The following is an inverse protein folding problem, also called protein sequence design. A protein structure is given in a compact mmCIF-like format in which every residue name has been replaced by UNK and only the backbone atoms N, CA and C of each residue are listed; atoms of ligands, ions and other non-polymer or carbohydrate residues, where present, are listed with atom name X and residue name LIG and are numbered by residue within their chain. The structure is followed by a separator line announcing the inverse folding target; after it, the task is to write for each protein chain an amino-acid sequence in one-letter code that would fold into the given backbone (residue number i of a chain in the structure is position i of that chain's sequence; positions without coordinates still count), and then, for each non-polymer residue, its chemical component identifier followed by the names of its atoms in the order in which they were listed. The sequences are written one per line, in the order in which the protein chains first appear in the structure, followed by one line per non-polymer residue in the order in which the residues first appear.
data_IF_284234770893
#
_entry.id   IF_284234770893
#
_cell.length_a   1.000
_cell.length_b   1.000
_cell.length_c   1.000
_cell.angle_alpha   90.00
_cell.angle_beta   90.00
_cell.angle_gamma   90.00
#
_symmetry.space_group_name_H-M   'P 1'
#
loop_
_entity.id
_entity.type
_entity.pdbx_description
1 polymer ?
#
# COMPACT_ATOMS: atom_id res chain seq x y z
N UNK A 1 -2.74 -76.78 1.92
CA UNK A 1 -3.15 -75.25 1.31
C UNK A 1 -2.92 -74.64 2.01
N UNK A 2 -1.32 -73.68 2.46
CA UNK A 2 -1.54 -72.82 3.29
C UNK A 2 -1.88 -71.87 2.84
N UNK A 3 -3.02 -70.44 3.16
CA UNK A 3 -3.63 -69.64 3.19
C UNK A 3 -2.27 -68.56 3.72
N UNK A 4 -1.82 -67.68 2.86
CA UNK A 4 -0.79 -66.16 3.15
C UNK A 4 -1.92 -64.91 3.05
N UNK A 5 -2.32 -64.33 4.18
CA UNK A 5 -2.92 -63.22 4.31
C UNK A 5 -1.71 -62.29 4.19
N UNK A 6 -1.76 -61.40 3.29
CA UNK A 6 -1.05 -60.05 2.96
C UNK A 6 -2.03 -58.80 3.37
N UNK A 7 -1.58 -58.29 4.62
CA UNK A 7 -1.87 -57.23 5.06
C UNK A 7 -1.19 -56.09 4.76
N UNK A 8 -1.83 -55.47 3.24
CA UNK A 8 -1.40 -54.19 2.99
C UNK A 8 -1.45 -53.26 3.90
N UNK A 9 -0.26 -52.68 4.42
CA UNK A 9 -0.41 -51.66 5.18
C UNK A 9 -0.55 -50.10 4.51
N UNK A 10 -1.82 -49.27 4.13
CA UNK A 10 -2.28 -48.06 3.40
C UNK A 10 -1.44 -47.39 4.19
N UNK A 11 -0.63 -46.44 4.16
CA UNK A 11 0.49 -45.74 4.48
C UNK A 11 -0.67 -44.46 4.10
N UNK A 12 -1.17 -44.06 4.64
CA UNK A 12 -1.82 -42.83 5.10
C UNK A 12 -0.88 -41.58 4.69
N UNK A 13 -0.67 -41.20 3.81
CA UNK A 13 -0.14 -39.54 3.55
C UNK A 13 -0.93 -38.66 4.16
N UNK A 14 -0.44 -38.12 5.35
CA UNK A 14 -1.27 -36.95 5.52
C UNK A 14 -0.03 -36.26 4.78
N UNK A 15 -0.98 -35.38 3.85
CA UNK A 15 -0.05 -33.78 3.45
C UNK A 15 -0.33 -32.84 4.41
N UNK A 16 0.67 -32.17 5.42
CA UNK A 16 0.27 -31.68 6.55
C UNK A 16 0.95 -30.13 5.45
N UNK A 17 -0.47 -29.69 5.35
CA UNK A 17 -0.37 -28.30 4.58
C UNK A 17 0.20 -27.43 5.91
N UNK A 18 1.37 -26.60 5.47
CA UNK A 18 1.91 -25.79 6.60
C UNK A 18 0.81 -24.84 6.82
N UNK A 19 0.97 -24.68 8.27
CA UNK A 19 -0.20 -23.73 8.49
C UNK A 19 -0.28 -22.47 8.07
N UNK A 20 -0.96 -21.60 7.52
CA UNK A 20 -0.49 -20.58 6.98
C UNK A 20 -0.67 -19.64 8.23
N UNK A 21 0.46 -18.62 7.85
CA UNK A 21 0.72 -17.79 9.05
C UNK A 21 -0.37 -16.77 9.57
N UNK A 22 -0.33 -16.90 11.05
CA UNK A 22 -1.26 -15.76 11.72
C UNK A 22 -0.57 -15.43 12.91
N UNK A 23 -1.05 -14.35 12.85
CA UNK A 23 0.13 -13.72 14.28
C UNK A 23 -0.18 -11.96 13.57
N UNK A 24 0.95 -11.17 14.68
CA UNK A 24 1.23 -10.09 13.99
C UNK A 24 2.59 -9.42 13.91
N UNK A 25 2.55 -8.33 12.62
CA UNK A 25 3.47 -7.44 12.41
C UNK A 25 3.31 -5.98 13.02
N UNK A 26 4.56 -5.44 13.58
CA UNK A 26 4.84 -4.08 13.87
C UNK A 26 5.36 -2.99 13.17
N UNK A 27 5.21 -2.34 12.26
CA UNK A 27 5.78 -1.72 11.05
C UNK A 27 6.17 0.00 11.68
N UNK A 28 6.95 0.39 11.18
CA UNK A 28 7.58 1.63 11.88
C UNK A 28 7.91 2.36 10.41
N UNK A 29 7.29 3.60 10.10
CA UNK A 29 7.35 4.36 8.82
C UNK A 29 8.06 5.54 9.93
N UNK A 30 9.30 6.00 9.26
CA UNK A 30 9.95 7.00 9.36
C UNK A 30 9.86 7.94 7.81
N UNK A 31 9.66 9.35 8.05
CA UNK A 31 9.34 10.35 6.77
C UNK A 31 10.23 11.41 7.26
N UNK A 32 10.77 12.25 6.03
CA UNK A 32 11.83 13.62 5.63
C UNK A 32 11.16 13.99 5.07
N UNK A 33 11.68 15.64 4.69
CA UNK A 33 11.87 16.01 3.09
C UNK A 33 12.83 16.52 2.75
N UNK A 34 13.64 16.62 2.04
CA UNK A 34 15.04 16.72 1.93
C UNK A 34 15.62 18.38 2.48
N UNK A 35 14.68 19.07 2.64
CA UNK A 35 14.91 20.43 3.44
C UNK A 35 15.03 19.93 4.82
N UNK A 36 14.15 19.20 6.01
CA UNK A 36 14.08 18.89 6.95
C UNK A 36 15.75 17.81 7.22
N UNK A 37 16.38 17.63 6.33
CA UNK A 37 17.04 16.58 6.45
C UNK A 37 18.49 17.35 6.41
N UNK A 38 18.01 18.48 5.33
CA UNK A 38 19.28 19.17 5.48
C UNK A 38 19.41 20.05 6.86
N UNK A 39 18.52 20.40 7.39
CA UNK A 39 18.38 21.43 8.34
C UNK A 39 19.26 20.52 9.66
N UNK A 40 18.55 19.13 9.64
CA UNK A 40 19.29 18.56 10.99
C UNK A 40 20.56 18.19 10.67
N UNK A 41 21.18 18.86 9.22
CA UNK A 41 23.00 18.77 9.06
C UNK A 41 23.41 19.63 9.17
N UNK A 42 23.00 20.77 9.78
CA UNK A 42 23.67 21.95 10.01
C UNK A 42 23.20 22.99 8.47
N UNK A 43 21.99 22.61 8.19
CA UNK A 43 21.82 23.53 6.73
C UNK A 43 22.41 22.93 5.39
N UNK A 44 23.55 21.66 5.35
CA UNK A 44 23.81 20.59 4.38
C UNK A 44 23.10 19.89 3.52
N UNK A 45 22.51 19.88 2.37
CA UNK A 45 22.02 19.17 1.46
C UNK A 45 22.76 17.56 1.52
N UNK A 46 22.38 17.01 1.95
CA UNK A 46 22.59 15.77 1.31
C UNK A 46 22.66 15.29 0.15
N UNK A 47 23.33 14.35 -0.03
CA UNK A 47 23.36 13.30 -1.78
C UNK A 47 22.78 11.68 -1.09
N UNK A 48 22.51 11.54 -2.22
CA UNK A 48 21.10 10.57 -2.11
C UNK A 48 21.67 9.09 -1.43
N UNK A 49 23.10 9.00 -1.81
CA UNK A 49 24.24 8.12 -1.45
C UNK A 49 23.87 8.32 0.38
N UNK A 50 24.71 9.36 0.60
CA UNK A 50 24.67 9.79 2.26
C UNK A 50 23.39 9.60 2.98
N UNK A 51 22.24 10.01 2.32
CA UNK A 51 19.92 10.04 2.93
C UNK A 51 20.12 8.32 2.48
N UNK A 52 20.80 7.15 1.56
CA UNK A 52 20.26 5.69 1.74
C UNK A 52 21.16 5.31 2.76
N UNK A 53 22.40 5.79 3.24
CA UNK A 53 23.41 5.20 4.24
C UNK A 53 22.63 5.23 5.55
N UNK A 54 21.80 6.03 5.91
CA UNK A 54 21.05 6.99 7.07
C UNK A 54 20.39 5.43 7.47
N UNK A 55 20.52 5.14 8.89
CA UNK A 55 19.89 4.40 9.87
C UNK A 55 18.28 4.68 10.13
N UNK A 56 17.36 4.22 10.25
CA UNK A 56 16.08 3.88 10.64
C UNK A 56 16.41 4.94 12.13
N UNK A 57 16.96 4.97 13.27
CA UNK A 57 17.07 5.02 13.95
C UNK A 57 17.92 6.36 13.95
N UNK A 58 18.71 7.04 12.88
CA UNK A 58 19.30 8.04 12.95
C UNK A 58 18.24 8.91 12.44
N UNK A 59 17.72 8.39 10.76
CA UNK A 59 16.26 9.66 10.86
C UNK A 59 15.53 10.07 11.85
N UNK A 60 15.49 8.88 12.85
CA UNK A 60 14.23 8.83 13.98
C UNK A 60 14.66 10.08 15.05
N UNK A 61 16.11 10.41 15.09
CA UNK A 61 16.78 11.28 15.73
C UNK A 61 16.31 13.08 15.50
N UNK A 62 15.96 13.21 13.99
CA UNK A 62 15.23 14.42 13.84
C UNK A 62 14.15 14.79 14.21
N UNK A 63 14.57 16.09 14.91
CA UNK A 63 13.31 16.63 15.45
C UNK A 63 11.79 17.01 14.88
N UNK A 64 12.23 17.18 13.26
CA UNK A 64 11.21 16.77 12.14
C UNK A 64 10.85 15.48 12.27
N UNK A 65 11.51 14.79 12.19
CA UNK A 65 10.88 13.29 11.29
C UNK A 65 9.55 12.73 11.74
N UNK A 66 8.73 12.63 10.87
CA UNK A 66 7.35 11.61 11.27
C UNK A 66 7.57 10.32 11.33
N UNK A 67 7.85 9.92 12.35
CA UNK A 67 7.61 8.77 12.93
C UNK A 67 6.51 8.13 13.43
N UNK A 68 6.25 6.73 12.74
CA UNK A 68 4.51 6.11 12.90
C UNK A 68 4.76 4.84 12.80
N UNK A 69 4.09 4.54 14.08
CA UNK A 69 3.89 2.32 13.90
C UNK A 69 2.34 2.35 13.58
N UNK A 70 2.20 0.77 12.74
CA UNK A 70 1.37 0.65 12.46
C UNK A 70 0.69 -1.20 13.01
N UNK A 71 0.25 -1.30 13.09
CA UNK A 71 -0.18 -2.77 13.33
C UNK A 71 -0.47 -3.66 12.10
N UNK A 72 -0.10 -4.84 11.54
CA UNK A 72 -0.95 -5.75 10.57
C UNK A 72 -1.27 -6.98 11.08
N UNK A 73 -2.07 -7.50 11.19
CA UNK A 73 -2.58 -8.51 11.49
C UNK A 73 -3.07 -9.72 10.50
N UNK A 74 -2.52 -10.50 10.89
CA UNK A 74 -2.66 -11.94 9.91
C UNK A 74 -3.63 -12.90 10.52
N UNK A 75 -4.92 -13.33 9.46
CA UNK A 75 -5.51 -14.57 10.07
C UNK A 75 -5.87 -15.77 8.82
N UNK A 76 -5.12 -16.56 8.51
CA UNK A 76 -5.33 -17.33 7.27
C UNK A 76 -5.71 -16.21 6.11
N UNK A 77 -6.93 -16.47 5.63
CA UNK A 77 -7.29 -15.42 4.60
C UNK A 77 -7.94 -14.00 4.97
N UNK A 78 -7.24 -13.87 5.77
CA UNK A 78 -7.76 -12.09 6.09
C UNK A 78 -6.09 -11.39 6.74
N UNK A 79 -6.15 -10.16 6.52
CA UNK A 79 -5.10 -9.39 6.97
C UNK A 79 -5.90 -8.15 7.40
N UNK A 80 -5.68 -7.52 8.42
CA UNK A 80 -5.73 -5.93 8.86
C UNK A 80 -4.64 -5.35 9.16
N UNK A 81 -4.91 -3.78 8.83
CA UNK A 81 -3.36 -3.22 8.80
C UNK A 81 -4.73 -1.90 9.11
N UNK A 82 -3.91 -1.33 10.05
CA UNK A 82 -3.97 -0.12 11.33
C UNK A 82 -3.04 1.06 10.34
N UNK A 83 -4.03 2.05 9.77
CA UNK A 83 -3.61 3.14 9.23
C UNK A 83 -3.95 4.02 10.17
N UNK A 84 -2.97 5.30 10.35
CA UNK A 84 -2.65 6.35 10.89
C UNK A 84 -3.56 7.95 9.78
N UNK A 85 -4.53 8.08 10.29
CA UNK A 85 -5.05 9.18 9.49
C UNK A 85 -5.13 10.63 10.07
N UNK A 86 -4.65 11.44 9.40
CA UNK A 86 -3.85 12.78 10.06
C UNK A 86 -5.32 13.31 10.61
N UNK A 87 -6.39 13.58 9.95
CA UNK A 87 -7.37 14.54 10.59
C UNK A 87 -8.49 13.65 11.21
N UNK A 88 -8.80 12.48 11.31
CA UNK A 88 -9.84 12.12 11.94
C UNK A 88 -9.70 10.67 12.60
N UNK A 89 -7.93 10.49 13.31
CA UNK A 89 -8.20 9.52 14.15
C UNK A 89 -7.11 8.41 13.42
N UNK A 90 -7.33 7.23 14.08
CA UNK A 90 -7.20 5.86 13.23
C UNK A 90 -8.11 5.65 12.54
N UNK A 91 -7.51 5.07 11.54
CA UNK A 91 -8.71 4.20 10.12
C UNK A 91 -7.91 2.65 10.13
N UNK A 92 -8.67 1.74 9.99
CA UNK A 92 -7.70 0.53 9.15
C UNK A 92 -8.35 -0.22 8.16
N UNK A 93 -8.03 -0.79 7.14
CA UNK A 93 -7.95 -1.31 6.40
C UNK A 93 -8.51 -3.15 6.12
N UNK A 94 -9.42 -3.65 6.53
CA UNK A 94 -9.54 -5.17 6.75
C UNK A 94 -9.87 -5.80 4.74
N UNK A 95 -8.71 -6.89 4.01
CA UNK A 95 -8.46 -7.20 3.34
C UNK A 95 -8.95 -8.95 3.63
N UNK A 96 -9.95 -9.52 3.13
CA UNK A 96 -10.84 -10.52 3.09
C UNK A 96 -10.86 -11.15 1.96
N UNK A 97 -9.61 -12.07 1.46
CA UNK A 97 -9.18 -12.90 0.44
C UNK A 97 -10.41 -13.77 -0.44
N UNK A 98 -11.02 -14.66 0.50
CA UNK A 98 -12.10 -15.29 0.52
C UNK A 98 -13.33 -14.83 -0.52
N UNK A 99 -13.42 -13.27 0.25
CA UNK A 99 -14.92 -12.85 0.07
C UNK A 99 -14.22 -12.07 -1.56
N UNK A 100 -13.26 -11.46 -1.93
CA UNK A 100 -12.64 -10.65 -2.77
C UNK A 100 -13.09 -9.38 -2.39
N UNK A 101 -13.20 -9.13 -0.94
CA UNK A 101 -13.20 -7.74 -0.75
C UNK A 101 -12.58 -6.55 0.57
N UNK A 102 -12.35 -5.97 0.41
CA UNK A 102 -11.61 -4.83 1.18
C UNK A 102 -12.38 -3.66 1.81
N UNK A 103 -12.62 -3.65 3.41
CA UNK A 103 -13.25 -2.97 4.15
C UNK A 103 -12.12 -1.75 4.12
N UNK A 104 -12.71 -0.26 3.94
CA UNK A 104 -11.93 1.22 4.65
C UNK A 104 -12.38 1.73 5.74
N UNK A 105 -12.25 1.22 6.87
CA UNK A 105 -12.71 1.77 8.25
C UNK A 105 -12.32 2.93 8.89
N UNK A 106 -12.97 3.52 8.97
CA UNK A 106 -12.97 5.15 9.45
C UNK A 106 -14.03 5.09 10.62
N UNK A 107 -13.33 4.86 12.20
CA UNK A 107 -13.72 4.85 13.44
C UNK A 107 -14.88 5.93 13.59
N UNK A 108 -13.98 6.85 13.42
CA UNK A 108 -14.34 8.64 14.30
C UNK A 108 -15.81 8.63 13.29
N UNK A 109 -15.58 8.70 12.24
CA UNK A 109 -16.99 8.56 11.33
C UNK A 109 -18.10 7.41 11.68
N UNK A 110 -17.92 6.49 12.19
CA UNK A 110 -18.83 4.94 12.46
C UNK A 110 -18.66 5.01 10.88
N UNK A 111 -17.92 4.96 10.03
CA UNK A 111 -18.37 4.36 8.69
C UNK A 111 -17.30 3.55 7.99
N UNK A 112 -17.33 2.79 6.95
CA UNK A 112 -16.59 1.99 6.20
C UNK A 112 -16.92 1.97 4.82
N UNK A 113 -16.22 1.81 3.60
CA UNK A 113 -16.12 1.65 2.26
C UNK A 113 -15.78 0.23 2.36
N UNK A 114 -16.97 -0.32 1.77
CA UNK A 114 -16.56 -1.89 1.08
C UNK A 114 -16.61 -1.23 -0.13
N UNK A 115 -15.14 -2.23 -0.50
CA UNK A 115 -14.41 -1.96 -2.11
C UNK A 115 -14.06 -2.92 -2.87
N UNK A 116 -14.41 -3.57 -3.85
CA UNK A 116 -14.38 -5.13 -4.76
C UNK A 116 -13.71 -4.46 -6.27
N UNK A 117 -13.46 -5.76 -7.27
CA UNK A 117 -13.17 -5.46 -8.30
C UNK A 117 -13.75 -5.13 -9.23
N UNK A 118 -15.55 -5.38 -9.17
CA UNK A 118 -16.44 -4.66 -9.54
C UNK A 118 -16.13 -3.02 -9.36
N UNK A 119 -16.06 -2.70 -8.23
CA UNK A 119 -16.20 -1.26 -8.05
C UNK A 119 -14.51 -0.21 -8.75
N UNK A 120 -13.31 -1.71 -8.88
CA UNK A 120 -12.67 -1.09 -9.51
C UNK A 120 -12.62 -0.96 -11.32
N UNK A 121 -13.39 -1.94 -11.38
CA UNK A 121 -13.55 -2.04 -13.42
C UNK A 121 -14.49 -0.74 -13.43
N UNK A 122 -15.63 -0.55 -12.25
CA UNK A 122 -16.52 0.87 -12.60
C UNK A 122 -15.53 1.99 -12.47
N UNK A 123 -14.71 2.25 -11.97
CA UNK A 123 -13.99 3.17 -12.10
C UNK A 123 -12.86 3.58 -12.65
N UNK A 124 -11.83 2.84 -13.18
CA UNK A 124 -11.31 2.80 -14.44
C UNK A 124 -12.20 3.01 -15.91
N UNK A 125 -13.26 2.23 -15.65
CA UNK A 125 -14.23 2.56 -17.38
C UNK A 125 -14.53 4.06 -17.13
N UNK A 126 -15.10 4.83 -15.89
CA UNK A 126 -15.19 5.87 -15.30
C UNK A 126 -14.31 6.47 -15.73
N UNK A 127 -13.37 6.60 -15.61
CA UNK A 127 -12.07 7.65 -15.41
C UNK A 127 -11.59 7.19 -16.99
N UNK A 128 -11.17 6.90 -17.66
CA UNK A 128 -11.05 6.13 -19.17
C UNK A 128 -11.95 7.17 -20.06
N UNK A 129 -13.39 6.97 -19.80
CA UNK A 129 -14.10 8.03 -20.52
C UNK A 129 -14.40 9.65 -20.32
N UNK A 130 -13.74 9.79 -18.83
CA UNK A 130 -13.30 11.16 -18.24
C UNK A 130 -12.13 11.80 -19.31
N UNK A 131 -11.21 11.15 -19.40
CA UNK A 131 -10.29 11.27 -19.93
C UNK A 131 -10.17 11.36 -21.67
N UNK A 132 -11.30 10.39 -22.18
CA UNK A 132 -11.70 10.77 -23.27
C UNK A 132 -12.27 11.96 -23.88
N UNK A 133 -13.16 12.47 -23.04
CA UNK A 133 -14.20 13.56 -23.26
C UNK A 133 -13.35 14.75 -23.14
N UNK A 134 -11.93 15.00 -21.81
CA UNK A 134 -11.00 15.74 -21.51
C UNK A 134 -9.86 16.17 -22.91
N UNK A 135 -9.86 14.56 -23.48
CA UNK A 135 -8.59 14.38 -24.89
C UNK A 135 -9.42 15.55 -26.02
N UNK A 136 -10.83 15.36 -26.16
CA UNK A 136 -11.76 15.55 -27.27
C UNK A 136 -11.88 16.83 -27.29
N UNK A 137 -11.99 17.47 -25.48
CA UNK A 137 -11.97 18.93 -25.38
C UNK A 137 -10.96 19.59 -26.05
N UNK A 138 -9.61 18.89 -25.36
CA UNK A 138 -8.66 19.82 -25.49
C UNK A 138 -7.94 20.07 -26.78
N UNK A 139 -8.71 19.09 -28.15
CA UNK A 139 -8.68 19.25 -29.74
C UNK A 139 -9.06 20.45 -30.07
N UNK A 140 -9.86 21.25 -29.26
CA UNK A 140 -11.22 21.95 -29.71
C UNK A 140 -9.86 23.76 -29.12
N UNK A 141 -9.54 23.51 -27.92
CA UNK A 141 -8.84 24.64 -27.12
C UNK A 141 -7.73 25.54 -27.78
N UNK A 142 -7.71 25.88 -27.46
CA UNK A 142 -6.29 26.84 -27.67
C UNK A 142 -5.43 26.48 -27.32
N UNK A 143 -3.52 26.83 -27.52
CA UNK A 143 -2.63 26.20 -27.44
C UNK A 143 -2.27 26.12 -25.71
N UNK A 144 -2.58 27.34 -25.22
CA UNK A 144 -2.43 28.28 -23.91
C UNK A 144 -3.09 27.26 -22.95
N UNK A 145 -4.44 26.91 -23.59
CA UNK A 145 -5.29 26.59 -22.47
C UNK A 145 -4.95 25.13 -22.49
N UNK A 146 -4.94 24.40 -23.56
CA UNK A 146 -4.27 23.13 -23.88
C UNK A 146 -2.91 22.31 -22.85
N UNK A 147 -2.07 23.42 -22.64
CA UNK A 147 -1.13 23.12 -21.96
C UNK A 147 -1.10 23.06 -20.56
N UNK A 148 -2.05 24.04 -19.77
CA UNK A 148 -2.85 23.91 -18.73
C UNK A 148 -3.47 22.80 -18.15
N UNK A 149 -4.52 22.47 -19.02
CA UNK A 149 -5.20 21.12 -19.04
C UNK A 149 -4.34 19.59 -18.64
N UNK A 150 -2.99 19.60 -20.11
CA UNK A 150 -1.88 18.80 -20.23
C UNK A 150 -1.21 18.67 -18.89
N UNK A 151 -1.24 19.80 -18.15
CA UNK A 151 -0.34 19.66 -16.49
C UNK A 151 -1.46 19.20 -15.71
N UNK A 152 -2.62 19.78 -15.59
CA UNK A 152 -3.51 19.27 -14.46
C UNK A 152 -3.89 17.48 -14.44
N UNK A 153 -3.92 17.52 -15.90
CA UNK A 153 -4.13 16.04 -16.42
C UNK A 153 -2.53 14.67 -15.78
N UNK A 154 -1.41 15.46 -16.46
CA UNK A 154 -0.41 14.77 -15.60
C UNK A 154 -0.56 15.14 -13.87
N UNK A 155 -0.77 15.83 -13.57
CA UNK A 155 -0.97 16.15 -11.95
C UNK A 155 -2.03 15.14 -11.11
N UNK A 156 -3.30 15.38 -12.20
CA UNK A 156 -3.95 13.97 -11.94
C UNK A 156 -3.10 12.31 -11.73
N UNK A 157 -2.64 11.99 -12.28
CA UNK A 157 -2.00 10.65 -12.54
C UNK A 157 -2.85 10.08 -13.07
N UNK A 158 -3.84 10.63 -14.40
CA UNK A 158 -4.80 10.36 -15.57
C UNK A 158 -3.63 8.71 -15.88
N UNK A 159 -3.76 8.01 -16.13
CA UNK A 159 -3.65 6.92 -16.68
C UNK A 159 -2.51 7.23 -18.32
N UNK A 160 -1.93 6.75 -18.38
CA UNK A 160 -1.63 7.14 -19.88
C UNK A 160 -2.12 5.71 -20.88
N UNK A 161 -2.49 6.12 -22.40
CA UNK A 161 -2.92 4.67 -22.62
C UNK A 161 -2.49 3.54 -22.66
N UNK A 162 -3.50 2.28 -22.82
CA UNK A 162 -3.38 1.48 -22.72
C UNK A 162 -2.24 0.43 -23.36
N UNK A 163 -1.53 1.09 -24.46
CA UNK A 163 -0.38 0.87 -25.67
C UNK A 163 0.86 1.50 -25.22
N UNK A 164 1.06 2.23 -23.95
CA UNK A 164 1.89 2.84 -23.53
C UNK A 164 3.23 1.47 -23.23
N UNK A 165 4.38 0.55 -23.28
CA UNK A 165 4.67 -0.44 -22.45
C UNK A 165 5.30 0.61 -21.02
N UNK A 166 4.57 -0.08 -20.27
CA UNK A 166 4.88 -0.27 -18.61
C UNK A 166 6.67 0.22 -18.53
N UNK A 167 7.14 0.81 -17.78
CA UNK A 167 8.57 0.95 -17.82
C UNK A 167 8.96 -0.28 -16.72
N UNK A 168 9.73 -1.05 -17.12
CA UNK A 168 10.46 -2.49 -16.42
C UNK A 168 11.02 -1.88 -15.60
N UNK A 169 11.00 -2.25 -14.83
CA UNK A 169 11.56 -1.79 -12.90
C UNK A 169 12.46 -2.47 -13.32
N UNK A 170 13.91 -2.11 -13.10
CA UNK A 170 15.29 -3.04 -12.64
C UNK A 170 15.12 -3.28 -11.80
N UNK A 171 15.60 -4.33 -10.79
CA UNK A 171 15.89 -4.56 -9.56
C UNK A 171 16.91 -5.27 -9.61
N UNK A 172 18.37 -4.41 -9.01
CA UNK A 172 19.72 -5.13 -9.07
C UNK A 172 20.09 -5.12 -7.83
N UNK A 173 20.68 -6.69 -7.19
CA UNK A 173 20.75 -6.86 -5.90
C UNK A 173 22.60 -5.70 -5.75
N UNK A 174 22.42 -5.39 -4.52
CA UNK A 174 23.31 -4.54 -3.92
C UNK A 174 24.50 -5.60 -3.24
N UNK A 175 24.70 -6.57 -3.71
CA UNK A 175 25.82 -7.34 -3.10
C UNK A 175 26.38 -7.54 -1.23
N UNK A 176 25.21 -7.19 -1.00
CA UNK A 176 25.39 -6.81 0.58
C UNK A 176 24.12 -7.59 1.33
N UNK A 177 24.37 -8.00 2.83
CA UNK A 177 23.52 -8.53 3.38
C UNK A 177 23.98 -7.58 5.00
N UNK A 178 22.65 -7.51 5.50
CA UNK A 178 22.57 -6.81 7.02
C UNK A 178 22.06 -7.33 8.06
N UNK A 179 22.17 -7.70 8.99
CA UNK A 179 20.77 -7.85 9.89
C UNK A 179 20.04 -7.26 10.25
N UNK A 180 18.48 -7.06 10.27
CA UNK A 180 17.69 -6.06 10.53
C UNK A 180 16.59 -6.42 11.39
N UNK A 181 16.52 -5.77 13.21
CA UNK A 181 15.54 -6.27 13.80
C UNK A 181 15.80 -7.59 13.90
N UNK A 182 16.86 -8.51 13.82
CA UNK A 182 16.99 -10.07 14.29
C UNK A 182 16.84 -10.83 12.91
N UNK A 183 16.35 -10.24 11.41
CA UNK A 183 16.55 -11.08 10.43
C UNK A 183 17.89 -10.75 9.83
N UNK A 184 17.99 -11.99 9.06
CA UNK A 184 18.87 -11.67 8.06
C UNK A 184 18.40 -10.91 6.54
N UNK A 185 18.93 -10.24 6.15
CA UNK A 185 18.12 -9.66 4.73
C UNK A 185 19.28 -9.70 3.77
N UNK A 186 19.20 -9.76 2.77
CA UNK A 186 19.64 -9.35 1.06
C UNK A 186 19.23 -7.94 0.22
N UNK A 187 20.09 -7.30 0.33
CA UNK A 187 19.83 -5.82 -0.32
C UNK A 187 19.85 -5.71 -1.75
N UNK A 188 19.06 -4.48 -2.42
CA UNK A 188 18.40 -4.71 -3.75
C UNK A 188 18.14 -2.88 -3.71
N UNK A 189 18.13 -2.82 -5.45
CA UNK A 189 18.32 -1.44 -5.21
C UNK A 189 17.09 -1.28 -6.52
N UNK A 190 16.30 -0.49 -6.48
CA UNK A 190 15.57 -0.54 -7.70
C UNK A 190 15.32 1.23 -7.95
N UNK A 191 15.13 1.48 -9.33
CA UNK A 191 14.51 3.05 -9.96
C UNK A 191 13.34 2.76 -10.49
N UNK A 192 12.60 3.17 -10.02
CA UNK A 192 11.34 3.59 -10.56
C UNK A 192 11.13 5.35 -10.66
N UNK A 193 11.02 5.54 -11.89
CA UNK A 193 10.93 7.39 -12.57
C UNK A 193 12.24 7.91 -11.89
N UNK A 194 12.26 8.70 -11.16
CA UNK A 194 12.91 10.12 -10.85
C UNK A 194 13.07 9.24 -8.80
N UNK A 195 11.96 8.11 -8.70
CA UNK A 195 12.55 7.78 -7.46
C UNK A 195 13.37 6.35 -6.82
N UNK A 196 14.24 6.11 -6.34
CA UNK A 196 15.21 5.25 -5.42
C UNK A 196 14.47 4.59 -4.72
N UNK A 197 14.53 2.97 -4.78
CA UNK A 197 14.14 2.45 -3.81
C UNK A 197 15.52 1.23 -3.57
N UNK A 198 15.64 1.25 -1.77
CA UNK A 198 16.41 0.47 -1.40
C UNK A 198 15.72 -0.56 -0.33
N UNK A 199 16.20 -1.72 -0.60
CA UNK A 199 14.79 -2.98 0.10
C UNK A 199 16.22 -3.44 0.35
N UNK A 200 15.32 -4.36 1.84
CA UNK A 200 16.56 -5.28 2.23
C UNK A 200 15.12 -6.69 2.75
N UNK A 201 15.83 -7.64 2.14
CA UNK A 201 14.69 -8.53 1.79
C UNK A 201 14.87 -9.82 2.81
N UNK A 202 14.57 -10.24 3.39
CA UNK A 202 14.72 -11.75 4.55
C UNK A 202 14.07 -12.92 4.04
N UNK A 203 14.53 -14.23 3.63
CA UNK A 203 13.73 -15.55 3.55
C UNK A 203 13.35 -16.45 4.63
N UNK A 204 13.54 -15.71 6.16
CA UNK A 204 13.53 -16.45 7.87
C UNK A 204 12.23 -16.32 7.69
N UNK A 205 11.14 -15.58 6.99
CA UNK A 205 9.62 -15.33 7.15
C UNK A 205 9.02 -16.27 5.67
N UNK A 206 8.93 -17.23 5.60
CA UNK A 206 8.36 -17.60 3.96
C UNK A 206 6.83 -17.58 4.30
N UNK A 207 6.25 -18.23 5.26
CA UNK A 207 4.50 -18.08 5.14
C UNK A 207 4.04 -17.12 5.52
N UNK A 208 5.19 -15.88 6.12
CA UNK A 208 4.54 -14.31 6.41
C UNK A 208 4.77 -13.62 5.13
N UNK A 209 5.44 -14.05 3.88
CA UNK A 209 5.86 -13.41 2.99
C UNK A 209 4.63 -13.92 1.89
N UNK A 210 4.33 -15.17 2.07
CA UNK A 210 3.74 -16.05 0.81
C UNK A 210 2.02 -14.69 1.65
N UNK A 211 1.84 -15.04 2.27
CA UNK A 211 0.24 -14.39 3.28
C UNK A 211 0.35 -13.07 2.58
N UNK A 212 1.43 -12.19 2.84
CA UNK A 212 1.44 -10.60 2.07
C UNK A 212 1.57 -10.56 0.78
N UNK A 213 2.17 -11.71 -0.02
CA UNK A 213 2.05 -11.43 -1.47
C UNK A 213 0.89 -11.73 -2.03
N UNK A 214 0.32 -12.53 -0.79
CA UNK A 214 -1.42 -13.03 -1.97
C UNK A 214 -2.40 -11.23 -1.54
N UNK A 215 -1.99 -10.50 -0.30
CA UNK A 215 -2.42 -9.43 -0.04
C UNK A 215 -2.20 -8.18 -1.28
N UNK A 216 -1.12 -8.53 -1.47
CA UNK A 216 -0.52 -7.56 -2.81
C UNK A 216 -0.96 -7.69 -3.82
N UNK A 217 -1.13 -9.25 -4.54
CA UNK A 217 -2.09 -9.47 -5.70
C UNK A 217 -3.66 -9.27 -6.05
N UNK A 218 -4.26 -8.89 -4.53
CA UNK A 218 -5.32 -8.92 -4.03
C UNK A 218 -5.62 -7.04 -4.26
N UNK A 219 -5.11 -6.58 -3.59
CA UNK A 219 -5.21 -5.00 -3.51
C UNK A 219 -4.50 -4.42 -5.19
N UNK A 220 -3.69 -5.13 -5.86
CA UNK A 220 -3.60 -5.11 -7.08
C UNK A 220 -4.69 -5.49 -7.99
N UNK A 221 -5.67 -6.11 -8.05
CA UNK A 221 -7.11 -6.56 -8.59
C UNK A 221 -7.73 -5.56 -7.90
N UNK A 222 -7.88 -4.71 -7.15
CA UNK A 222 -8.67 -3.73 -6.77
C UNK A 222 -8.30 -2.46 -7.06
N UNK A 223 -7.39 -2.31 -7.69
CA UNK A 223 -6.66 -1.03 -8.45
C UNK A 223 -7.22 -1.19 -9.76
N UNK A 224 -7.52 -0.31 -10.77
CA UNK A 224 -8.05 -0.40 -11.68
C UNK A 224 -6.98 -0.34 -12.83
N UNK A 225 -7.32 -1.19 -13.79
CA UNK A 225 -6.41 -1.58 -14.42
C UNK A 225 -5.69 -1.28 -15.52
N UNK A 226 -6.23 0.28 -16.09
CA UNK A 226 -5.40 1.46 -15.94
C UNK A 226 -4.20 2.05 -15.48
N UNK A 227 -4.64 1.58 -14.08
CA UNK A 227 -4.19 2.90 -13.20
C UNK A 227 -2.85 1.95 -12.47
N UNK A 228 -2.62 0.43 -12.69
CA UNK A 228 -1.79 -0.21 -12.32
C UNK A 228 -0.52 0.19 -13.30
N UNK A 229 0.77 0.18 -12.06
CA UNK A 229 1.84 0.21 -12.33
C UNK A 229 2.74 -0.74 -11.95
N UNK A 230 3.66 -1.20 -12.81
CA UNK A 230 4.71 -2.41 -12.57
C UNK A 230 5.34 -1.71 -10.85
N UNK A 231 4.82 -2.76 -9.85
CA UNK A 231 5.02 -2.65 -8.58
C UNK A 231 6.13 -2.90 -8.12
N UNK A 232 7.37 -2.52 -8.01
CA UNK A 232 8.31 -2.14 -7.19
C UNK A 232 8.61 -3.38 -6.06
N UNK A 233 7.57 -3.03 -5.07
CA UNK A 233 7.12 -3.93 -3.95
C UNK A 233 7.09 -4.74 -4.52
N UNK A 234 6.42 -5.69 -4.98
CA UNK A 234 5.75 -6.63 -5.54
C UNK A 234 6.82 -7.92 -6.01
N UNK A 235 7.72 -6.83 -6.93
CA UNK A 235 8.54 -7.90 -7.37
C UNK A 235 9.79 -8.06 -6.12
N UNK A 236 9.71 -7.12 -5.16
CA UNK A 236 10.99 -7.52 -4.56
C UNK A 236 10.19 -8.61 -3.28
N UNK A 237 9.03 -8.77 -3.15
CA UNK A 237 8.31 -10.07 -2.34
C UNK A 237 8.04 -11.35 -2.73
N UNK A 238 9.00 -11.24 -4.27
CA UNK A 238 8.81 -12.46 -4.77
C UNK A 238 10.33 -12.67 -4.86
N UNK A 239 11.35 -11.80 -4.37
CA UNK A 239 12.45 -12.01 -4.05
C UNK A 239 12.50 -12.79 -2.44
N UNK A 240 11.83 -12.40 -1.50
CA UNK A 240 11.09 -12.50 0.22
C UNK A 240 10.86 -11.60 0.68
N UNK A 241 10.68 -11.84 1.64
CA UNK A 241 9.88 -10.91 2.74
C UNK A 241 10.56 -9.14 2.92
N UNK A 242 10.29 -8.07 2.31
CA UNK A 242 11.18 -6.65 2.65
C UNK A 242 10.72 -6.28 4.28
N UNK A 243 12.42 -6.71 4.78
CA UNK A 243 12.29 -6.23 5.86
C UNK A 243 12.09 -4.57 6.55
N UNK A 244 12.55 -4.05 5.37
CA UNK A 244 13.19 -2.47 5.01
C UNK A 244 13.14 -2.19 4.19
N UNK A 245 12.21 -1.29 3.49
CA UNK A 245 12.38 -0.28 2.56
C UNK A 245 12.31 0.92 2.41
N UNK A 246 13.87 1.74 1.82
CA UNK A 246 13.92 3.09 1.96
C UNK A 246 13.72 3.44 0.66
N UNK A 247 12.89 4.58 0.48
CA UNK A 247 12.40 5.17 -1.03
C UNK A 247 12.67 6.53 -0.96
N UNK A 248 13.46 7.10 -1.88
CA UNK A 248 14.07 8.40 -1.93
C UNK A 248 13.46 8.77 -3.33
N UNK A 249 12.66 10.21 -3.67
CA UNK A 249 12.12 10.67 -4.57
C UNK A 249 11.29 12.01 -4.32
N UNK A 250 10.90 12.38 -5.17
CA UNK A 250 10.21 13.55 -5.02
C UNK A 250 10.42 14.88 -4.10
N UNK A 251 11.84 14.81 -3.56
CA UNK A 251 12.68 15.63 -2.35
C UNK A 251 12.05 15.12 -1.59
N UNK A 252 11.29 14.30 -1.24
CA UNK A 252 10.67 13.02 0.28
C UNK A 252 12.03 11.87 0.14
N UNK A 253 12.39 11.85 1.68
CA UNK A 253 12.67 10.44 1.89
C UNK A 253 11.66 10.12 2.80
N UNK A 254 11.59 8.45 2.84
CA UNK A 254 10.45 7.57 3.69
C UNK A 254 11.30 6.36 3.59
N UNK A 255 11.36 5.78 5.09
CA UNK A 255 11.25 4.57 5.46
C UNK A 255 10.41 3.31 6.48
N UNK A 256 9.71 2.47 5.51
CA UNK A 256 9.31 1.24 6.06
C UNK A 256 10.04 0.28 6.71
N UNK A 257 9.92 -0.37 7.90
CA UNK A 257 10.75 -1.44 8.30
C UNK A 257 9.48 -2.60 9.22
N UNK A 258 10.13 -3.25 9.27
CA UNK A 258 9.27 -4.37 10.10
C UNK A 258 10.43 -4.55 11.68
N UNK A 259 9.36 -3.71 12.47
CA UNK A 259 10.27 -4.00 13.76
C UNK A 259 9.69 -4.78 14.58
N UNK A 260 8.70 -5.67 14.38
CA UNK A 260 8.52 -7.08 15.22
C UNK A 260 7.49 -8.02 13.99
N UNK A 261 7.74 -9.43 14.82
CA UNK A 261 6.85 -9.86 13.93
C UNK A 261 6.73 -11.04 15.21
N UNK A 262 5.02 -11.23 15.43
CA UNK A 262 4.60 -12.46 16.43
C UNK A 262 3.56 -13.31 15.71
N UNK A 263 4.16 -14.60 15.95
CA UNK A 263 3.29 -15.48 15.30
C UNK A 263 2.42 -16.19 16.42
N UNK A 264 1.23 -15.97 16.66
CA UNK A 264 0.56 -15.85 17.32
C UNK A 264 -1.02 -16.16 16.99
N UNK A 265 -2.08 -16.65 18.06
CA UNK A 265 -3.48 -16.83 17.35
C UNK A 265 -4.59 -15.09 17.54
N UNK A 266 -4.82 -14.71 16.51
CA UNK A 266 -4.93 -13.46 16.12
C UNK A 266 -7.07 -13.52 16.33
N UNK A 267 -7.27 -12.52 17.21
CA UNK A 267 -8.98 -12.66 17.44
C UNK A 267 -9.78 -12.30 16.35
N UNK A 268 -10.63 -12.99 15.80
CA UNK A 268 -11.74 -12.86 14.84
C UNK A 268 -12.22 -11.58 14.91
N UNK A 269 -12.52 -11.20 16.04
CA UNK A 269 -13.43 -9.89 15.71
C UNK A 269 -12.54 -8.60 15.12
N UNK A 270 -11.53 -8.87 15.18
CA UNK A 270 -10.37 -7.63 14.79
C UNK A 270 -10.47 -7.64 13.06
N UNK A 271 -11.22 -8.75 12.94
CA UNK A 271 -11.29 -8.36 10.87
C UNK A 271 -13.08 -8.42 10.86
N UNK A 272 -13.48 -7.76 11.67
CA UNK A 272 -14.86 -7.65 11.07
C UNK A 272 -15.46 -6.16 11.37
N UNK A 273 -15.84 -5.83 10.89
CA UNK A 273 -16.81 -4.03 10.75
C UNK A 273 -17.91 -4.07 11.54
N UNK A 274 -17.51 -2.97 12.19
CA UNK A 274 -18.90 -2.94 13.28
C UNK A 274 -20.59 -2.57 12.85
N UNK A 275 -21.29 -3.03 13.45
CA UNK A 275 -22.88 -3.53 12.61
C UNK A 275 -23.22 -2.34 12.37
N UNK A 276 -23.37 -1.20 13.60
CA UNK A 276 -23.27 0.30 13.81
C UNK A 276 -23.29 0.96 12.65
N UNK A 277 -21.49 0.64 11.62
CA UNK A 277 -21.38 1.67 10.81
C UNK A 277 -22.02 1.71 9.80
N UNK A 278 -22.48 3.02 9.34
CA UNK A 278 -22.59 3.19 8.06
C UNK A 278 -21.83 2.68 6.88
N UNK A 279 -22.03 1.65 5.55
CA UNK A 279 -21.58 1.28 4.31
C UNK A 279 -21.99 2.39 3.54
N UNK A 280 -20.66 2.34 2.86
CA UNK A 280 -20.65 2.98 1.41
C UNK A 280 -20.23 2.55 0.54
N UNK A 281 -20.37 2.16 -0.92
CA UNK A 281 -19.93 1.36 -1.73
C UNK A 281 -18.41 2.17 -2.38
N UNK A 282 -17.77 1.70 -2.95
CA UNK A 282 -16.96 2.16 -4.09
C UNK A 282 -17.40 3.14 -5.11
N UNK A 283 -18.47 2.57 -5.43
CA UNK A 283 -19.10 3.33 -6.32
C UNK A 283 -19.54 4.70 -5.94
N UNK A 284 -20.37 4.76 -5.02
CA UNK A 284 -20.75 5.36 -4.25
C UNK A 284 -20.08 6.95 -3.78
N UNK A 285 -18.91 6.48 -3.56
CA UNK A 285 -17.79 7.41 -3.08
C UNK A 285 -17.48 8.36 -4.29
N UNK A 286 -17.79 7.49 -5.47
CA UNK A 286 -17.15 8.01 -6.76
C UNK A 286 -18.29 9.48 -7.20
N UNK A 287 -19.53 9.15 -7.03
CA UNK A 287 -20.31 9.87 -7.36
C UNK A 287 -20.59 11.46 -6.28
N UNK A 288 -19.24 11.68 -5.90
CA UNK A 288 -19.12 12.75 -5.21
C UNK A 288 -17.58 13.53 -5.46
N UNK A 289 -17.04 12.84 -6.24
CA UNK A 289 -16.31 13.09 -6.70
C UNK A 289 -16.49 14.59 -8.11
N UNK A 290 -16.13 15.58 -8.29
CA UNK A 290 -16.67 16.82 -8.92
C UNK A 290 -16.15 16.24 -10.57
N UNK A 291 -16.96 16.20 -10.99
CA UNK A 291 -16.59 16.16 -12.85
C UNK A 291 -15.62 17.48 -13.20
N UNK A 292 -15.01 17.32 -14.48
CA UNK A 292 -13.80 18.62 -14.45
C UNK A 292 -14.94 19.64 -15.04
N UNK A 293 -14.60 20.41 -14.57
CA UNK A 293 -15.95 21.77 -15.02
C UNK A 293 -17.28 22.01 -13.88
N UNK A 294 -17.24 21.03 -13.04
CA UNK A 294 -17.62 21.30 -11.91
C UNK A 294 -17.49 22.06 -10.26
N UNK A 295 -18.04 23.20 -10.07
CA UNK A 295 -17.85 24.09 -8.78
C UNK A 295 -16.79 22.62 -7.99
N UNK A 296 -15.91 23.75 -7.22
CA UNK A 296 -15.48 22.53 -6.15
C UNK A 296 -16.60 22.29 -5.21
N UNK A 297 -16.50 20.97 -4.56
CA UNK A 297 -17.59 20.12 -3.89
C UNK A 297 -17.42 21.15 -2.61
N UNK A 298 -18.45 21.94 -2.51
CA UNK A 298 -18.90 23.21 -1.37
C UNK A 298 -18.30 22.49 -0.10
N UNK A 299 -17.20 23.21 0.92
CA UNK A 299 -16.84 22.55 1.93
C UNK A 299 -18.21 22.10 2.89
N UNK A 300 -18.35 21.04 3.94
CA UNK A 300 -19.59 21.29 4.43
C UNK A 300 -19.60 22.41 5.28
N UNK A 301 -21.14 22.62 5.34
CA UNK A 301 -21.49 23.96 5.70
C UNK A 301 -20.75 23.66 7.37
N UNK A 302 -20.36 24.90 7.57
CA UNK A 302 -20.22 25.00 9.29
C UNK A 302 -21.42 24.79 9.78
N UNK A 303 -21.65 24.48 11.04
CA UNK A 303 -22.68 24.32 11.29
C UNK A 303 -23.03 25.73 12.45
N UNK A 304 -23.80 26.44 11.54
CA UNK A 304 -24.17 27.53 12.45
C UNK A 304 -24.13 27.37 13.96
N UNK A 305 -23.66 28.39 14.50
CA UNK A 305 -23.53 28.58 15.85
C UNK A 305 -25.26 28.60 16.45
N UNK A 306 -24.76 27.55 17.50
CA UNK A 306 -26.31 27.42 18.67
C UNK A 306 -26.68 29.05 18.90
N UNK A 307 -28.21 29.49 18.57
CA UNK A 307 -28.09 30.68 19.71
C UNK A 307 -28.74 30.43 20.97
N UNK A 308 -27.87 30.86 21.66
CA UNK A 308 -27.83 30.84 23.53
C UNK A 308 -29.25 31.61 24.16
N UNK A 309 -29.87 30.47 24.53
CA UNK A 309 -31.32 31.36 25.65
C UNK A 309 -30.92 32.82 25.72
#
# INVERSE_FOLDING_TARGET
MRHVWVIGAATLLFATTAPAFEGTIKLRTTALTADQLAEGNGGKKLDDAAILAMTPEQLAKNDKAQVRESMVYVSGSKVRMDMPMESKGSGYAVVDLDKGLTWFVVPGEKRYIEWSETDAKAIGEKMAQMKKMMTERMASMPPDQRKQVEAMMKNMQMPDDEAAPQPTVAITPLNKTQTINGMSATGYKATEDENTVVAWVTNDQPELNKALLNVSERMEKLTPANMRKENVRRQLQQKGLPVMVQNLGGGRYRVEEIIAVEQKPVEATLFVVPQDYAKTTGRDALKNIPGPGGPPASAPAAAAPAKKP
#
